data_IF_951747142147
#
_entry.id   IF_951747142147
#
_cell.length_a   1.000
_cell.length_b   1.000
_cell.length_c   1.000
_cell.angle_alpha   90.00
_cell.angle_beta   90.00
_cell.angle_gamma   90.00
#
_symmetry.space_group_name_H-M   'P 1'
#
loop_
_entity.id
_entity.type
_entity.pdbx_description
1 polymer ?
#
# COMPACT_ATOMS: atom_id res chain seq x y z
N UNK A 1 -15.85 -19.49 -7.86
CA UNK A 1 -16.50 -20.82 -8.92
C UNK A 1 -15.85 -20.03 -9.96
N UNK A 2 -15.25 -21.27 -10.91
CA UNK A 2 -14.27 -20.76 -12.22
C UNK A 2 -15.24 -20.33 -13.45
N UNK A 3 -15.53 -19.17 -14.04
CA UNK A 3 -16.37 -18.97 -15.07
C UNK A 3 -16.45 -19.79 -16.33
N UNK A 4 -17.41 -20.21 -16.62
CA UNK A 4 -17.25 -21.05 -18.05
C UNK A 4 -16.37 -20.01 -19.31
N UNK A 5 -16.23 -20.72 -19.98
CA UNK A 5 -15.56 -19.99 -21.72
C UNK A 5 -17.13 -19.43 -22.23
N UNK A 6 -16.39 -17.80 -22.58
CA UNK A 6 -17.44 -17.26 -23.29
C UNK A 6 -17.68 -17.40 -24.80
N UNK A 7 -16.40 -17.73 -24.99
CA UNK A 7 -16.13 -17.82 -27.07
C UNK A 7 -17.24 -18.49 -27.60
N UNK A 8 -17.94 -18.08 -28.31
CA UNK A 8 -18.72 -18.37 -29.22
C UNK A 8 -17.85 -19.03 -30.67
N UNK A 9 -17.46 -20.43 -30.91
CA UNK A 9 -17.06 -21.03 -31.97
C UNK A 9 -17.66 -20.83 -32.75
N UNK A 10 -17.10 -20.75 -34.53
CA UNK A 10 -18.23 -20.84 -35.51
C UNK A 10 -17.40 -22.09 -36.37
N UNK A 11 -18.30 -22.01 -37.61
CA UNK A 11 -17.47 -23.55 -38.90
C UNK A 11 -15.79 -22.98 -39.07
N UNK A 12 -15.60 -21.99 -39.53
CA UNK A 12 -14.45 -21.48 -40.20
C UNK A 12 -13.05 -21.83 -38.89
N UNK A 13 -13.70 -22.14 -37.16
CA UNK A 13 -13.02 -22.28 -35.98
C UNK A 13 -12.57 -24.38 -36.17
N UNK A 14 -12.92 -24.55 -37.10
CA UNK A 14 -12.53 -26.37 -36.75
C UNK A 14 -11.11 -26.63 -36.89
N UNK A 15 -11.00 -27.44 -36.48
CA UNK A 15 -9.59 -27.75 -35.64
C UNK A 15 -8.89 -27.22 -35.18
N UNK A 16 -9.27 -26.08 -34.63
CA UNK A 16 -9.11 -24.99 -33.58
C UNK A 16 -8.86 -25.47 -31.84
N UNK A 17 -8.02 -25.61 -31.09
CA UNK A 17 -8.29 -25.86 -29.90
C UNK A 17 -8.32 -24.77 -29.39
N UNK A 18 -8.90 -24.85 -28.01
CA UNK A 18 -9.11 -23.79 -26.73
C UNK A 18 -8.63 -23.69 -25.97
N UNK A 19 -7.68 -22.86 -25.58
CA UNK A 19 -6.63 -22.83 -24.64
C UNK A 19 -7.00 -22.16 -23.25
N UNK A 20 -6.83 -22.24 -21.84
CA UNK A 20 -7.03 -21.81 -20.57
C UNK A 20 -5.48 -21.51 -20.20
N UNK A 21 -4.95 -20.09 -19.96
CA UNK A 21 -3.71 -19.98 -18.95
C UNK A 21 -4.46 -19.26 -17.62
N UNK A 22 -3.60 -19.36 -16.77
CA UNK A 22 -3.61 -18.64 -15.20
C UNK A 22 -2.49 -17.87 -15.49
N UNK A 23 -1.93 -16.46 -15.50
CA UNK A 23 -0.31 -16.01 -15.06
C UNK A 23 -0.85 -15.76 -13.94
N UNK A 24 0.42 -15.65 -12.92
CA UNK A 24 0.32 -15.22 -11.64
C UNK A 24 1.71 -14.59 -11.35
N UNK A 25 1.35 -13.06 -11.20
CA UNK A 25 2.56 -11.74 -10.82
C UNK A 25 2.75 -11.79 -9.67
N UNK A 26 3.74 -11.47 -9.49
CA UNK A 26 4.44 -11.09 -7.90
C UNK A 26 4.11 -9.45 -7.74
N UNK A 27 3.83 -8.45 -7.09
CA UNK A 27 4.12 -7.28 -6.92
C UNK A 27 4.68 -6.87 -5.99
N UNK A 28 6.20 -6.45 -5.95
CA UNK A 28 6.68 -5.75 -4.43
C UNK A 28 5.71 -4.01 -4.18
N UNK A 29 5.53 -3.55 -3.19
CA UNK A 29 4.61 -1.93 -2.94
C UNK A 29 5.60 -1.65 -1.73
N UNK A 30 6.62 -0.96 -2.50
CA UNK A 30 7.63 -0.03 -1.42
C UNK A 30 7.12 1.46 -0.85
N UNK A 31 6.97 1.89 0.38
CA UNK A 31 6.30 3.18 0.22
C UNK A 31 6.66 3.81 1.51
N UNK A 32 7.41 4.97 1.76
CA UNK A 32 7.32 5.42 3.24
C UNK A 32 6.11 6.55 3.19
N UNK A 33 5.95 7.32 4.43
CA UNK A 33 5.10 7.32 5.37
C UNK A 33 5.82 8.36 6.37
N UNK A 34 5.31 10.13 6.52
CA UNK A 34 5.82 10.67 7.49
C UNK A 34 4.59 10.59 8.53
N UNK A 35 5.14 10.05 9.80
CA UNK A 35 4.04 9.93 11.04
C UNK A 35 4.91 9.93 12.07
N UNK A 36 3.97 10.86 13.00
CA UNK A 36 4.02 10.96 14.21
C UNK A 36 4.73 10.14 15.42
N UNK A 37 4.55 8.39 14.89
CA UNK A 37 4.89 7.43 15.62
C UNK A 37 4.13 6.40 14.88
N UNK A 38 4.13 4.98 14.92
CA UNK A 38 3.89 3.92 14.27
C UNK A 38 2.53 3.44 14.12
N UNK A 39 1.72 3.99 15.04
CA UNK A 39 1.04 3.99 14.84
C UNK A 39 0.00 4.40 14.34
N UNK A 40 0.19 5.88 14.38
CA UNK A 40 -0.32 6.83 12.65
C UNK A 40 0.05 6.62 11.79
N UNK A 41 1.27 5.42 11.86
CA UNK A 41 2.27 5.32 10.04
C UNK A 41 1.18 4.08 9.90
N UNK A 42 0.78 3.15 10.40
CA UNK A 42 0.20 2.12 9.97
C UNK A 42 -1.49 2.30 9.66
N UNK A 43 -1.99 3.29 10.32
CA UNK A 43 -3.26 3.88 10.13
C UNK A 43 -3.42 4.14 8.65
N UNK A 44 -2.49 5.09 8.46
CA UNK A 44 -1.63 5.82 7.11
C UNK A 44 -1.37 4.82 5.68
N UNK A 45 -0.97 3.82 6.37
CA UNK A 45 -0.97 2.60 5.39
C UNK A 45 -2.17 1.97 4.90
N UNK A 46 -3.17 1.58 5.72
CA UNK A 46 -4.39 1.14 5.48
C UNK A 46 -5.00 1.89 4.72
N UNK A 47 -5.14 3.22 5.43
CA UNK A 47 -5.94 4.23 4.47
C UNK A 47 -5.53 5.08 3.28
N UNK A 48 -4.41 4.80 2.91
CA UNK A 48 -3.81 5.50 1.71
C UNK A 48 -2.85 4.61 1.22
N UNK A 49 -2.31 3.36 1.35
CA UNK A 49 -1.33 2.34 0.79
C UNK A 49 -1.78 2.16 0.24
N UNK A 50 -0.39 1.03 -0.31
CA UNK A 50 -1.29 -0.43 -1.25
C UNK A 50 -1.68 -0.38 -2.65
N UNK A 51 -2.36 -0.82 -2.97
CA UNK A 51 -2.41 -1.27 -4.10
C UNK A 51 -4.04 -0.27 -4.41
N UNK A 52 -4.38 0.52 -4.86
CA UNK A 52 -5.61 0.90 -5.56
C UNK A 52 -6.44 0.11 -6.56
N UNK A 53 -7.45 -0.64 -5.71
CA UNK A 53 -8.41 -1.45 -6.46
C UNK A 53 -8.75 -0.75 -7.57
N UNK A 54 -9.29 0.21 -7.65
CA UNK A 54 -10.22 0.55 -8.60
C UNK A 54 -9.76 1.05 -10.16
N UNK A 55 -8.13 0.61 -9.86
CA UNK A 55 -7.76 0.47 -11.25
C UNK A 55 -6.91 -0.82 -11.39
N UNK A 56 -7.55 -1.96 -10.58
CA UNK A 56 -7.16 -3.06 -10.82
C UNK A 56 -8.29 -4.09 -11.86
N UNK A 57 -8.34 -3.97 -13.31
CA UNK A 57 -8.79 -4.14 -13.94
C UNK A 57 -8.99 -4.82 -15.61
N UNK A 58 -9.46 -5.19 -16.11
CA UNK A 58 -9.08 -5.81 -17.45
C UNK A 58 -7.86 -4.29 -18.33
N UNK A 59 -7.94 -3.37 -18.30
CA UNK A 59 -7.31 -2.57 -18.63
C UNK A 59 -5.51 -2.64 -18.50
N UNK A 60 -5.56 -3.53 -17.30
CA UNK A 60 -4.14 -3.39 -17.05
C UNK A 60 -3.19 -4.56 -18.06
N UNK A 61 -4.19 -5.29 -18.82
CA UNK A 61 -3.63 -6.08 -19.65
C UNK A 61 -3.63 -5.70 -20.68
N UNK A 62 -2.76 -6.48 -21.59
CA UNK A 62 -2.33 -6.06 -23.20
C UNK A 62 -3.15 -6.91 -23.75
N UNK A 63 -4.20 -7.05 -24.50
CA UNK A 63 -5.39 -7.96 -25.60
C UNK A 63 -5.18 -8.09 -27.02
N UNK A 64 -4.00 -8.81 -27.62
CA UNK A 64 -3.99 -8.91 -28.74
C UNK A 64 -3.79 -10.36 -29.29
N UNK A 65 -3.65 -10.54 -30.77
CA UNK A 65 -3.93 -11.89 -31.27
C UNK A 65 -4.91 -13.06 -30.82
N UNK A 66 -6.27 -12.31 -30.35
CA UNK A 66 -7.29 -13.20 -29.90
C UNK A 66 -6.81 -13.34 -28.58
N UNK A 67 -5.85 -12.95 -27.38
CA UNK A 67 -6.28 -12.93 -26.28
C UNK A 67 -6.80 -11.95 -25.88
N UNK A 68 -7.72 -12.25 -24.99
CA UNK A 68 -8.69 -11.77 -23.74
C UNK A 68 -8.31 -11.90 -22.73
N UNK A 69 -8.34 -11.23 -21.70
CA UNK A 69 -8.44 -11.18 -20.02
C UNK A 69 -9.77 -10.92 -19.45
N UNK A 70 -10.00 -11.74 -18.62
CA UNK A 70 -11.71 -11.80 -17.94
C UNK A 70 -11.52 -11.36 -16.39
N UNK A 71 -10.29 -11.64 -16.03
CA UNK A 71 -10.15 -11.10 -15.00
C UNK A 71 -8.74 -10.72 -14.77
N UNK A 72 -8.86 -9.30 -14.01
CA UNK A 72 -7.66 -8.85 -12.92
C UNK A 72 -7.81 -8.93 -11.80
N UNK A 73 -7.24 -10.08 -11.09
CA UNK A 73 -7.38 -9.80 -9.93
C UNK A 73 -6.14 -9.93 -9.08
N UNK A 74 -6.13 -8.83 -8.11
CA UNK A 74 -4.68 -8.39 -6.75
C UNK A 74 -5.47 -9.27 -5.54
N UNK A 75 -4.64 -10.19 -4.90
CA UNK A 75 -4.68 -10.68 -3.80
C UNK A 75 -3.60 -10.25 -2.84
N UNK A 76 -3.95 -9.70 -1.75
CA UNK A 76 -3.09 -9.44 -0.48
C UNK A 76 -3.03 -10.92 -0.68
N UNK A 77 -1.87 -11.16 0.47
CA UNK A 77 -0.84 -12.13 0.86
C UNK A 77 -0.40 -11.45 2.23
N UNK A 78 0.44 -10.87 2.31
CA UNK A 78 1.12 -10.47 3.13
C UNK A 78 1.91 -9.27 3.21
N UNK A 79 2.22 -8.56 4.28
CA UNK A 79 3.16 -7.19 4.28
C UNK A 79 4.37 -7.80 4.94
N UNK A 80 5.45 -6.52 5.13
CA UNK A 80 6.34 -6.77 6.36
C UNK A 80 6.10 -5.95 7.15
N UNK A 81 6.62 -5.89 8.37
CA UNK A 81 6.19 -4.79 9.55
C UNK A 81 6.52 -3.49 9.39
N UNK A 82 5.87 -2.54 9.90
CA UNK A 82 6.83 -1.05 9.43
C UNK A 82 8.26 -1.02 9.78
N UNK A 83 8.96 -0.22 9.24
CA UNK A 83 10.40 -0.09 10.20
C UNK A 83 10.27 1.43 10.12
N UNK A 84 11.39 1.59 11.22
CA UNK A 84 11.31 3.62 11.38
C UNK A 84 12.78 3.48 10.86
N UNK A 85 12.57 4.36 9.70
CA UNK A 85 13.64 4.88 8.87
C UNK A 85 14.25 6.15 9.45
N UNK A 86 13.91 6.79 10.24
CA UNK A 86 14.48 8.13 11.12
C UNK A 86 13.63 9.37 10.93
N UNK A 87 13.94 10.31 11.47
CA UNK A 87 13.57 11.25 11.85
C UNK A 87 13.81 12.73 11.29
N UNK A 88 12.48 13.79 10.87
CA UNK A 88 12.81 14.43 10.52
C UNK A 88 12.74 15.87 11.74
N UNK A 89 14.04 16.31 11.45
CA UNK A 89 15.11 17.38 12.57
C UNK A 89 15.09 18.60 11.61
N UNK A 90 15.67 19.83 11.83
CA UNK A 90 16.54 20.50 11.41
C UNK A 90 17.57 20.55 10.73
N UNK A 91 18.22 20.92 9.55
CA UNK A 91 19.37 20.79 8.88
C UNK A 91 20.44 21.77 10.40
N UNK A 92 21.10 21.35 10.25
CA UNK A 92 22.69 22.11 11.09
C UNK A 92 22.88 22.98 10.36
N UNK A 93 22.26 24.31 10.13
CA UNK A 93 22.46 25.33 9.60
C UNK A 93 21.86 26.53 10.09
N UNK A 94 22.64 27.55 10.36
CA UNK A 94 22.75 29.20 10.78
C UNK A 94 20.80 29.68 10.78
N UNK A 95 20.44 29.24 10.07
CA UNK A 95 19.35 29.73 9.43
C UNK A 95 17.74 28.99 9.37
N UNK A 96 18.36 27.13 9.55
CA UNK A 96 17.52 26.65 9.03
C UNK A 96 16.01 26.67 9.87
N UNK A 97 15.45 26.86 11.09
CA UNK A 97 14.33 27.02 11.79
C UNK A 97 13.89 28.18 11.26
N UNK A 98 14.43 29.09 11.13
CA UNK A 98 13.51 30.58 10.33
C UNK A 98 13.64 30.15 8.36
N UNK A 99 14.03 29.69 8.51
CA UNK A 99 13.38 29.21 6.55
C UNK A 99 12.90 28.24 6.80
N UNK A 100 12.70 26.80 7.39
CA UNK A 100 12.06 26.13 7.41
C UNK A 100 12.58 24.77 7.01
N UNK A 101 14.05 24.48 7.31
CA UNK A 101 15.29 23.25 6.29
C UNK A 101 15.05 22.65 7.28
N UNK A 102 14.74 21.57 6.82
CA UNK A 102 14.58 20.18 8.10
C UNK A 102 15.15 18.54 6.86
N UNK A 103 15.84 17.83 7.39
CA UNK A 103 16.64 16.83 6.77
C UNK A 103 15.98 15.64 7.59
N UNK A 104 16.27 14.48 6.87
CA UNK A 104 15.81 13.08 7.80
C UNK A 104 17.32 12.79 8.16
N UNK A 105 17.20 12.33 9.93
CA UNK A 105 17.94 11.96 10.78
C UNK A 105 18.32 10.90 10.94
N UNK A 106 18.25 9.65 10.42
CA UNK A 106 18.63 8.49 10.56
C UNK A 106 19.04 7.84 12.00
N UNK A 107 19.71 9.07 12.39
CA UNK A 107 20.02 8.38 13.64
C UNK A 107 19.68 8.56 14.87
N UNK A 108 18.20 9.51 14.52
CA UNK A 108 17.46 10.00 15.69
C UNK A 108 16.41 9.24 16.21
N UNK A 109 16.52 8.69 17.48
CA UNK A 109 15.66 8.22 17.82
C UNK A 109 13.73 8.16 17.90
N UNK A 110 13.39 7.05 17.46
CA UNK A 110 12.06 6.71 17.10
C UNK A 110 11.21 7.66 18.59
N UNK A 111 9.99 8.58 18.17
CA UNK A 111 9.38 8.56 19.00
C UNK A 111 8.54 7.59 19.56
N UNK A 112 8.71 7.10 20.81
CA UNK A 112 7.47 6.40 21.35
C UNK A 112 6.49 7.08 21.68
N UNK A 113 4.97 6.53 20.91
CA UNK A 113 3.46 7.03 21.58
C UNK A 113 4.21 6.06 23.55
N UNK A 114 3.67 6.96 24.09
CA UNK A 114 3.18 6.03 25.29
C UNK A 114 1.81 6.05 25.89
N UNK A 115 1.71 4.39 25.85
CA UNK A 115 0.33 4.20 25.68
C UNK A 115 -0.20 4.70 27.41
N UNK A 116 0.16 5.42 28.07
CA UNK A 116 -0.15 5.59 29.75
C UNK A 116 0.09 7.72 29.49
N UNK A 117 0.43 7.86 28.30
CA UNK A 117 -0.02 9.25 27.79
C UNK A 117 -1.23 10.18 28.07
N UNK A 118 -1.89 9.02 27.34
CA UNK A 118 -3.67 9.55 27.46
C UNK A 118 -4.23 9.30 28.52
N UNK A 119 -4.15 8.51 29.60
CA UNK A 119 -4.74 7.99 30.76
C UNK A 119 -3.89 9.12 31.94
N UNK A 120 -3.37 9.19 31.64
CA UNK A 120 -2.21 10.88 32.65
C UNK A 120 -3.33 11.79 32.36
N UNK A 121 -3.25 12.83 31.02
CA UNK A 121 -3.97 13.85 30.37
C UNK A 121 -5.68 13.54 31.32
N UNK A 122 -6.14 12.29 30.76
CA UNK A 122 -7.59 12.56 31.38
C UNK A 122 -7.84 12.02 32.92
N UNK A 123 -7.40 11.98 33.52
CA UNK A 123 -6.65 11.73 35.31
C UNK A 123 -6.51 13.05 35.66
N UNK A 124 -5.73 13.69 35.09
CA UNK A 124 -5.70 15.43 35.37
C UNK A 124 -5.95 16.14 34.97
N UNK A 125 -6.97 16.24 34.00
CA UNK A 125 -8.27 16.94 33.70
C UNK A 125 -10.06 16.86 34.19
N UNK A 126 -9.63 15.67 34.81
CA UNK A 126 -11.05 15.38 35.78
C UNK A 126 -12.07 14.69 35.16
N UNK A 127 -11.67 14.16 33.98
CA UNK A 127 -12.96 13.58 33.30
C UNK A 127 -12.82 12.22 34.02
N UNK A 128 -14.35 12.03 34.75
CA UNK A 128 -14.56 10.56 35.12
C UNK A 128 -14.79 9.58 34.08
N UNK A 129 -14.66 8.89 34.07
CA UNK A 129 -14.17 7.67 33.33
C UNK A 129 -16.15 7.08 33.22
#
# INVERSE_FOLDING_TARGET
MTKKTEIYPMREDLGKNLYRKKTYYTVCIEQDVLAKDKDEAEQKFLDGGGINYDNVNTDLTSENEGVETYICDANYTESEDTEYLGKVVYEDTEYAEEDGFVEIDHYAEEHEASPMKDFKEKVLEGETI
#
